data_IF_284495438718
#
_entry.id   IF_284495438718
#
_cell.length_a   1.000
_cell.length_b   1.000
_cell.length_c   1.000
_cell.angle_alpha   90.00
_cell.angle_beta   90.00
_cell.angle_gamma   90.00
#
_symmetry.space_group_name_H-M   'P 1'
#
loop_
_entity.id
_entity.type
_entity.pdbx_description
1 polymer ?
#
# COMPACT_ATOMS: atom_id res chain seq x y z
N UNK A 1 -28.16 -0.71 -6.00
CA UNK A 1 -28.24 0.21 -5.03
C UNK A 1 -28.13 0.08 -3.66
N UNK A 2 -26.83 0.14 -3.66
CA UNK A 2 -26.20 -0.26 -1.76
C UNK A 2 -26.93 0.83 -0.92
N UNK A 3 -27.81 0.12 -0.27
CA UNK A 3 -28.67 0.90 0.85
C UNK A 3 -27.76 1.46 1.53
N UNK A 4 -27.99 2.77 1.88
CA UNK A 4 -26.88 3.61 2.62
C UNK A 4 -26.81 2.52 4.56
N UNK A 5 -25.51 2.88 4.51
CA UNK A 5 -25.30 2.04 6.09
C UNK A 5 -26.17 3.11 6.70
N UNK A 6 -27.03 3.06 7.94
CA UNK A 6 -27.24 3.51 8.63
C UNK A 6 -26.85 4.82 9.46
N UNK A 7 -27.26 5.87 9.50
CA UNK A 7 -27.02 6.95 9.82
C UNK A 7 -26.04 7.09 10.85
N UNK A 8 -26.76 6.05 12.04
CA UNK A 8 -26.05 5.82 13.27
C UNK A 8 -24.85 4.94 13.51
N UNK A 9 -24.32 3.92 12.20
CA UNK A 9 -23.30 3.03 12.41
C UNK A 9 -22.04 3.78 12.23
N UNK A 10 -21.59 3.65 12.70
CA UNK A 10 -19.88 4.13 13.15
C UNK A 10 -18.79 2.75 12.76
N UNK A 11 -18.00 2.76 12.03
CA UNK A 11 -16.91 2.17 11.61
C UNK A 11 -15.70 2.50 12.19
N UNK A 12 -14.89 1.85 13.10
CA UNK A 12 -13.86 2.21 13.44
C UNK A 12 -12.45 1.50 13.28
N UNK A 13 -11.46 2.28 13.02
CA UNK A 13 -10.30 1.55 12.45
C UNK A 13 -9.78 0.06 13.46
N UNK A 14 -10.40 0.08 14.58
CA UNK A 14 -10.06 -1.20 15.58
C UNK A 14 -11.63 -2.33 15.12
N UNK A 15 -12.49 -1.89 14.33
CA UNK A 15 -12.82 -2.80 13.90
C UNK A 15 -12.31 -3.85 12.64
N UNK A 16 -11.43 -3.85 12.35
CA UNK A 16 -10.83 -4.32 11.26
C UNK A 16 -9.65 -5.39 12.15
N UNK A 17 -9.47 -6.47 11.65
CA UNK A 17 -7.81 -7.00 11.95
C UNK A 17 -6.74 -6.53 10.63
N UNK A 18 -7.22 -6.89 9.54
CA UNK A 18 -6.79 -6.38 8.18
C UNK A 18 -7.02 -5.50 7.17
N UNK A 19 -6.00 -4.72 7.05
CA UNK A 19 -6.56 -3.49 5.79
C UNK A 19 -5.72 -3.83 4.81
N UNK A 20 -6.34 -4.38 3.44
CA UNK A 20 -5.48 -4.48 2.01
C UNK A 20 -5.60 -3.43 0.93
N UNK A 21 -5.01 -2.55 1.02
CA UNK A 21 -5.21 -1.63 -0.56
C UNK A 21 -4.49 -1.98 -1.89
N UNK A 22 -5.63 -2.38 -2.49
CA UNK A 22 -5.14 -2.41 -3.82
C UNK A 22 -4.14 -1.42 -4.61
N UNK A 23 -3.02 -1.08 -5.63
CA UNK A 23 -2.81 0.11 -6.18
C UNK A 23 -2.05 1.08 -4.99
N UNK A 24 -1.79 0.24 -4.06
CA UNK A 24 -1.25 1.08 -2.71
C UNK A 24 -0.07 2.05 -3.36
N UNK A 25 0.96 2.14 -4.60
CA UNK A 25 1.75 3.38 -4.76
C UNK A 25 0.40 4.53 -4.94
N UNK A 26 -0.12 4.71 -4.91
CA UNK A 26 -1.09 5.80 -4.67
C UNK A 26 -1.76 6.47 -3.22
N UNK A 27 -0.75 5.58 -2.24
CA UNK A 27 -0.69 6.07 -0.38
C UNK A 27 0.76 6.87 -0.51
N UNK A 28 0.20 8.15 -1.05
CA UNK A 28 1.00 9.47 -0.76
C UNK A 28 -0.08 11.00 -0.86
N UNK A 29 0.66 11.73 -0.58
CA UNK A 29 0.04 13.02 -0.58
C UNK A 29 -0.82 13.10 0.30
N UNK A 30 -1.94 13.66 -0.67
CA UNK A 30 -3.76 13.90 0.15
C UNK A 30 -4.47 12.78 -0.51
N UNK A 31 -3.60 11.45 -1.44
CA UNK A 31 -4.69 10.62 -1.57
C UNK A 31 -5.51 9.81 -0.50
N UNK A 32 -6.79 9.71 -0.28
CA UNK A 32 -7.81 8.90 0.50
C UNK A 32 -6.76 7.84 1.23
N UNK A 33 -6.12 7.29 0.76
CA UNK A 33 -5.50 6.12 1.20
C UNK A 33 -4.05 6.53 2.32
N UNK A 34 -3.35 7.65 2.16
CA UNK A 34 -2.94 7.90 3.19
C UNK A 34 -3.53 9.05 4.20
N UNK A 35 -4.80 9.15 3.95
CA UNK A 35 -5.42 10.00 5.34
C UNK A 35 -5.71 9.25 5.96
N UNK A 36 -6.69 7.85 5.62
CA UNK A 36 -7.06 6.67 6.13
C UNK A 36 -5.96 6.21 6.77
N UNK A 37 -4.73 6.27 6.47
CA UNK A 37 -3.08 5.76 7.17
C UNK A 37 -2.68 6.86 8.52
N UNK A 38 -2.78 7.95 7.82
CA UNK A 38 -2.88 9.01 8.92
C UNK A 38 -3.98 8.41 10.22
N UNK A 39 -4.98 8.37 10.03
CA UNK A 39 -6.12 7.83 10.71
C UNK A 39 -5.73 6.79 11.85
N UNK A 40 -4.78 5.35 10.83
CA UNK A 40 -4.37 4.45 10.92
C UNK A 40 -3.46 4.55 12.11
N UNK A 41 -2.49 5.32 11.89
CA UNK A 41 -1.25 6.13 12.18
C UNK A 41 -1.18 6.66 14.00
N UNK A 42 -2.16 7.38 14.14
CA UNK A 42 -2.47 8.01 14.98
C UNK A 42 -3.52 7.47 15.89
N UNK A 43 -4.17 6.35 15.63
CA UNK A 43 -4.46 5.62 16.83
C UNK A 43 -4.24 4.71 17.64
N UNK A 44 -4.58 5.14 19.02
CA UNK A 44 -3.19 4.43 19.86
C UNK A 44 -3.97 2.85 20.70
N UNK A 45 -4.98 2.53 20.08
CA UNK A 45 -5.35 1.13 20.41
C UNK A 45 -4.61 0.59 19.69
N UNK A 46 -5.36 -1.32 19.55
CA UNK A 46 -4.89 -2.12 18.64
C UNK A 46 -5.29 -1.66 17.06
N UNK A 47 -4.07 -1.79 16.25
CA UNK A 47 -4.00 -1.37 14.45
C UNK A 47 -4.18 -2.93 13.97
N UNK A 48 -5.11 -2.63 12.99
CA UNK A 48 -5.18 -3.65 12.13
C UNK A 48 -3.84 -3.56 11.40
N UNK A 49 -3.62 -4.70 10.79
CA UNK A 49 -2.41 -5.35 10.03
C UNK A 49 -2.74 -4.66 8.67
N UNK A 50 -1.39 -3.87 7.72
CA UNK A 50 -1.62 -3.71 6.59
C UNK A 50 -0.89 -4.32 5.46
N UNK A 51 -1.25 -4.30 4.59
CA UNK A 51 -0.86 -5.04 3.04
C UNK A 51 -1.01 -4.05 1.89
N UNK A 52 0.01 -3.67 1.29
CA UNK A 52 -0.47 -3.04 0.04
C UNK A 52 -0.35 -3.95 -1.27
N UNK A 53 -0.56 -3.60 -2.04
CA UNK A 53 -0.50 -4.69 -3.39
C UNK A 53 0.00 -3.40 -4.36
N UNK A 54 0.73 -3.56 -5.39
CA UNK A 54 1.13 -2.94 -6.44
C UNK A 54 2.04 -3.44 -7.42
N UNK A 55 1.70 -3.35 -8.55
CA UNK A 55 2.89 -3.86 -9.82
C UNK A 55 4.36 -2.83 -9.27
N UNK A 56 3.85 -1.61 -9.42
CA UNK A 56 5.19 -0.92 -9.23
C UNK A 56 5.28 -0.34 -7.77
N UNK A 57 6.33 0.50 -7.53
CA UNK A 57 6.32 0.93 -6.41
C UNK A 57 6.02 2.75 -6.56
N UNK A 58 6.46 3.14 -8.02
CA UNK A 58 6.47 4.14 -8.24
C UNK A 58 7.84 5.19 -8.04
N UNK A 59 8.92 6.15 -8.18
CA UNK A 59 9.84 6.60 -7.75
C UNK A 59 9.55 8.23 -8.26
N UNK A 60 8.15 8.13 -8.53
CA UNK A 60 7.82 9.76 -8.69
C UNK A 60 8.92 10.29 -10.09
N UNK A 61 9.09 11.58 -9.14
CA UNK A 61 10.18 12.06 -10.81
C UNK A 61 12.08 12.11 -9.77
N UNK A 62 12.20 11.24 -9.42
CA UNK A 62 13.59 11.01 -9.01
C UNK A 62 14.22 10.42 -10.00
N UNK A 63 15.83 11.24 -9.87
CA UNK A 63 16.62 11.12 -11.15
C UNK A 63 17.80 11.08 -10.49
N UNK A 64 17.71 9.58 -9.47
CA UNK A 64 18.83 8.88 -9.05
C UNK A 64 18.39 8.33 -7.58
N UNK A 65 19.04 7.10 -7.90
CA UNK A 65 19.19 5.81 -7.05
C UNK A 65 18.84 6.22 -5.55
N UNK A 66 19.48 7.36 -4.77
CA UNK A 66 18.76 7.68 -3.67
C UNK A 66 17.57 8.42 -3.21
N UNK A 67 17.45 8.95 -4.21
CA UNK A 67 16.31 9.96 -4.30
C UNK A 67 14.66 9.17 -4.64
N UNK A 68 15.11 7.89 -5.16
CA UNK A 68 13.85 6.62 -5.84
C UNK A 68 13.70 5.68 -4.36
N UNK A 69 15.30 5.56 -3.77
CA UNK A 69 14.82 4.48 -2.67
C UNK A 69 14.11 5.66 -1.58
N UNK A 70 14.39 6.72 -1.13
CA UNK A 70 13.90 7.54 -0.49
C UNK A 70 12.42 7.82 -0.85
N UNK A 71 11.35 7.71 -1.89
CA UNK A 71 10.11 7.25 -2.34
C UNK A 71 9.94 6.22 -2.05
N UNK A 72 10.65 5.04 -2.16
CA UNK A 72 10.48 3.70 -1.91
C UNK A 72 9.77 3.80 -0.37
N UNK A 73 10.56 4.21 0.77
CA UNK A 73 11.03 4.18 1.99
C UNK A 73 9.35 5.08 2.75
N UNK A 74 9.77 6.61 1.93
CA UNK A 74 7.84 7.17 2.11
C UNK A 74 7.01 6.50 1.97
N UNK A 75 6.43 5.62 1.29
CA UNK A 75 5.27 4.48 1.02
C UNK A 75 5.42 3.76 2.06
N UNK A 76 6.24 3.15 1.86
CA UNK A 76 6.70 1.71 3.69
C UNK A 76 5.84 2.84 4.21
N UNK A 77 6.76 3.88 4.79
CA UNK A 77 5.82 4.75 5.86
C UNK A 77 4.87 4.88 6.25
N UNK A 78 4.22 5.29 5.18
CA UNK A 78 2.96 6.26 5.12
C UNK A 78 1.70 4.55 5.05
N UNK A 79 2.35 3.91 4.56
CA UNK A 79 1.53 2.14 4.88
C UNK A 79 1.76 1.86 6.29
N UNK A 80 2.72 2.17 6.92
CA UNK A 80 3.35 1.28 7.73
C UNK A 80 3.81 -0.10 7.97
N UNK A 81 4.44 -0.15 6.55
CA UNK A 81 4.92 -1.60 6.11
C UNK A 81 6.36 -1.84 6.68
N UNK A 82 6.80 -2.64 7.36
CA UNK A 82 7.71 -3.51 7.74
C UNK A 82 9.03 -4.08 6.82
N UNK A 83 8.10 -4.45 5.89
CA UNK A 83 8.61 -5.73 4.70
C UNK A 83 8.07 -5.52 3.43
N UNK A 84 9.31 -5.24 2.49
CA UNK A 84 8.48 -5.13 0.68
C UNK A 84 8.78 -6.75 0.59
N UNK A 85 7.85 -7.17 0.06
CA UNK A 85 7.84 -8.31 -0.80
C UNK A 85 8.08 -8.81 -2.12
N UNK A 86 9.01 -9.00 -2.85
CA UNK A 86 8.85 -9.13 -4.35
C UNK A 86 8.99 -10.99 -4.54
N UNK A 87 9.34 -11.60 -5.99
CA UNK A 87 9.63 -12.66 -6.35
C UNK A 87 10.99 -12.87 -6.13
N UNK A 88 12.14 -13.61 -5.62
CA UNK A 88 13.81 -13.54 -5.79
C UNK A 88 13.73 -15.17 -6.20
N UNK A 89 12.94 -15.72 -5.56
CA UNK A 89 13.85 -17.63 -5.62
C UNK A 89 13.33 -17.90 -7.22
N UNK A 90 11.68 -17.75 -7.19
CA UNK A 90 11.42 -18.65 -8.41
C UNK A 90 11.28 -17.65 -9.68
N UNK A 91 12.04 -17.31 -9.60
CA UNK A 91 12.20 -15.96 -11.11
C UNK A 91 11.52 -16.84 -12.14
N UNK A 92 12.56 -17.97 -12.57
CA UNK A 92 12.15 -18.73 -13.60
C UNK A 92 10.47 -19.24 -13.56
N UNK A 93 9.56 -19.04 -12.64
CA UNK A 93 8.72 -19.91 -12.77
C UNK A 93 7.81 -18.54 -12.84
N UNK A 94 7.55 -16.89 -12.66
CA UNK A 94 7.15 -15.85 -13.01
C UNK A 94 7.36 -15.54 -13.96
N UNK A 95 8.25 -15.68 -14.52
CA UNK A 95 8.55 -15.50 -16.61
C UNK A 95 8.12 -16.52 -17.48
N UNK A 96 7.94 -17.56 -16.76
CA UNK A 96 6.78 -18.29 -17.51
C UNK A 96 5.44 -17.75 -17.94
N UNK A 97 4.80 -16.99 -16.71
CA UNK A 97 3.23 -17.03 -16.96
C UNK A 97 3.23 -15.31 -16.70
N UNK A 98 4.54 -14.35 -16.67
CA UNK A 98 4.33 -13.55 -17.14
C UNK A 98 5.51 -12.60 -18.04
N UNK A 99 5.14 -13.07 -18.98
CA UNK A 99 5.92 -13.36 -20.89
C UNK A 99 6.26 -10.87 -20.85
N UNK A 100 6.77 -10.97 -20.63
CA UNK A 100 7.77 -9.11 -21.07
C UNK A 100 7.63 -9.55 -22.43
N UNK A 101 6.95 -8.12 -23.03
CA UNK A 101 6.93 -8.30 -24.55
C UNK A 101 8.68 -7.88 -25.18
N UNK A 102 8.95 -8.38 -25.88
CA UNK A 102 9.96 -8.16 -26.69
C UNK A 102 10.42 -6.81 -27.21
N UNK A 103 11.24 -6.00 -26.80
CA UNK A 103 11.48 -4.91 -27.72
C UNK A 103 11.71 -5.02 -29.21
#
# INVERSE_FOLDING_TARGET
MLKSVRQDERVYVCDFSLLIFDEVHHCAKEHPYNILMQIVHDYQGPKPQTMGLTASLGVGMATSDESGMASIYELMANIGATSLASVKRHLDILEQYVPKPVD
#
